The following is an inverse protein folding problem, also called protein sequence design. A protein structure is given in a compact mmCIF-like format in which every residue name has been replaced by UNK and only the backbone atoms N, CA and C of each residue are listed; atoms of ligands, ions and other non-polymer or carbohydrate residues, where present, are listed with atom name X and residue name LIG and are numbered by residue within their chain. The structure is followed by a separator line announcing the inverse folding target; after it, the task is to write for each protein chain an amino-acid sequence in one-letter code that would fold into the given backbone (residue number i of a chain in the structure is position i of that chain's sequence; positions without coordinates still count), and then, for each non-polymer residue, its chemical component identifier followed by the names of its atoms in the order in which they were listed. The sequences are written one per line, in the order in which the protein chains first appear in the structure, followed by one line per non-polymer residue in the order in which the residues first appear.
data_IF_115295672456
#
_entry.id   IF_115295672456
#
_cell.length_a   1.000
_cell.length_b   1.000
_cell.length_c   1.000
_cell.angle_alpha   90.00
_cell.angle_beta   90.00
_cell.angle_gamma   90.00
#
_symmetry.space_group_name_H-M   'P 1'
#
loop_
_entity.id
_entity.type
_entity.pdbx_description
1 polymer ?
#
# COMPACT_ATOMS: atom_id res chain seq x y z
N UNK A 1 15.17 -63.79 -11.65
CA UNK A 1 15.12 -63.15 -10.14
C UNK A 1 14.35 -62.17 -10.41
N UNK A 2 13.08 -61.25 -10.12
CA UNK A 2 12.31 -60.56 -9.92
C UNK A 2 12.48 -59.10 -10.32
N UNK A 3 11.62 -58.64 -10.98
CA UNK A 3 10.39 -57.73 -10.46
C UNK A 3 11.05 -56.41 -9.77
N UNK A 4 10.48 -55.19 -10.32
CA UNK A 4 10.21 -53.83 -9.57
C UNK A 4 9.92 -52.99 -10.98
N UNK A 5 9.02 -52.90 -11.45
CA UNK A 5 7.91 -51.94 -11.54
C UNK A 5 8.25 -50.81 -12.24
N UNK A 6 7.62 -50.45 -13.41
CA UNK A 6 6.41 -50.12 -14.24
C UNK A 6 5.19 -49.23 -13.20
N UNK A 7 5.44 -48.29 -13.05
CA UNK A 7 4.42 -47.30 -12.35
C UNK A 7 4.89 -45.85 -13.01
N UNK A 8 4.74 -45.35 -14.48
CA UNK A 8 4.87 -43.49 -14.36
C UNK A 8 4.22 -43.36 -15.79
N UNK A 9 3.10 -43.52 -15.40
CA UNK A 9 1.82 -42.93 -16.79
C UNK A 9 0.21 -43.06 -16.09
N UNK A 10 -0.12 -42.43 -14.76
CA UNK A 10 -1.42 -42.41 -14.63
C UNK A 10 -1.14 -41.25 -13.63
N UNK A 11 -1.63 -39.78 -13.62
CA UNK A 11 -2.05 -38.56 -12.82
C UNK A 11 -1.35 -37.58 -13.38
N UNK A 12 -2.39 -37.15 -14.70
CA UNK A 12 -2.94 -36.30 -15.24
C UNK A 12 -4.42 -36.18 -15.00
N UNK A 13 -5.02 -35.21 -13.87
CA UNK A 13 -6.18 -34.96 -13.72
C UNK A 13 -6.13 -34.65 -11.96
N UNK A 14 -5.62 -33.54 -11.97
CA UNK A 14 -6.32 -32.83 -10.51
C UNK A 14 -5.81 -31.42 -11.44
N UNK A 15 -6.71 -30.87 -11.90
CA UNK A 15 -6.61 -29.18 -12.17
C UNK A 15 -7.87 -28.87 -10.68
N UNK A 16 -6.42 -28.65 -9.78
CA UNK A 16 -6.81 -27.91 -8.57
C UNK A 16 -7.38 -26.59 -8.57
N UNK A 17 -9.02 -26.15 -9.07
CA UNK A 17 -9.32 -24.79 -8.28
C UNK A 17 -8.45 -24.15 -6.80
N UNK A 18 -7.50 -23.66 -7.46
CA UNK A 18 -6.88 -22.61 -5.84
C UNK A 18 -8.32 -21.53 -5.04
N UNK A 19 -8.73 -22.25 -4.55
CA UNK A 19 -9.69 -21.51 -3.53
C UNK A 19 -8.93 -21.04 -2.50
N UNK A 20 -8.29 -19.64 -2.33
CA UNK A 20 -7.69 -18.88 -1.64
C UNK A 20 -8.22 -20.04 0.01
N UNK A 21 -7.09 -20.63 0.66
CA UNK A 21 -7.56 -21.09 2.08
C UNK A 21 -7.76 -19.54 2.83
N UNK A 22 -9.25 -19.69 3.52
CA UNK A 22 -9.60 -18.92 4.55
C UNK A 22 -8.91 -18.97 5.88
N UNK A 23 -7.93 -18.25 6.34
CA UNK A 23 -7.38 -19.21 7.68
C UNK A 23 -8.64 -18.41 8.68
N UNK A 24 -8.80 -19.79 9.25
CA UNK A 24 -9.78 -19.86 10.31
C UNK A 24 -8.86 -19.74 11.42
N UNK A 25 -8.77 -18.62 12.39
CA UNK A 25 -8.17 -18.47 13.71
C UNK A 25 -9.11 -18.87 14.57
N UNK A 26 -8.90 -20.16 15.09
CA UNK A 26 -9.76 -20.60 16.31
C UNK A 26 -9.29 -20.94 17.41
N UNK A 27 -9.50 -20.32 18.30
CA UNK A 27 -8.78 -20.77 19.81
C UNK A 27 -9.90 -21.78 20.27
N UNK A 28 -8.54 -22.72 20.83
CA UNK A 28 -9.29 -23.92 21.61
C UNK A 28 -10.41 -23.87 22.36
N UNK A 29 -11.95 -23.62 22.22
CA UNK A 29 -12.85 -23.70 23.02
C UNK A 29 -13.68 -24.64 22.84
N UNK A 30 -13.96 -25.72 22.92
CA UNK A 30 -14.17 -26.83 22.15
C UNK A 30 -15.98 -26.81 21.98
N UNK A 31 -17.07 -26.10 22.62
CA UNK A 31 -18.53 -26.05 21.98
C UNK A 31 -18.80 -24.50 22.52
N UNK A 32 -19.87 -23.96 21.31
CA UNK A 32 -20.25 -22.50 21.37
C UNK A 32 -20.89 -22.29 19.77
N UNK A 33 -20.20 -21.31 19.48
CA UNK A 33 -19.82 -20.57 18.47
C UNK A 33 -19.05 -20.98 17.51
N UNK A 34 -19.48 -21.25 16.37
CA UNK A 34 -18.55 -20.84 15.13
C UNK A 34 -19.12 -21.18 13.58
N UNK A 35 -18.56 -20.21 12.29
CA UNK A 35 -18.72 -20.40 11.35
C UNK A 35 -18.84 -22.04 10.19
N UNK A 36 -19.93 -22.09 9.96
CA UNK A 36 -20.18 -23.61 9.85
C UNK A 36 -20.46 -23.61 8.54
N UNK A 37 -20.50 -22.53 7.78
CA UNK A 37 -20.32 -22.26 6.11
C UNK A 37 -20.00 -20.84 5.45
N UNK A 38 -18.94 -20.46 4.93
CA UNK A 38 -19.04 -19.14 3.92
C UNK A 38 -20.08 -19.31 2.64
N UNK A 39 -20.97 -18.54 2.19
CA UNK A 39 -21.50 -18.88 1.36
C UNK A 39 -21.31 -17.85 -0.05
N UNK A 40 -20.72 -16.46 0.49
CA UNK A 40 -19.93 -15.63 0.01
C UNK A 40 -19.46 -14.06 0.58
N UNK A 41 -18.67 -13.27 0.47
CA UNK A 41 -18.30 -12.53 1.25
C UNK A 41 -18.88 -11.74 2.33
N UNK A 42 -20.41 -11.84 2.36
CA UNK A 42 -21.03 -11.04 2.80
C UNK A 42 -22.07 -11.80 3.13
N UNK A 43 -21.88 -13.27 3.02
CA UNK A 43 -22.59 -14.26 3.66
C UNK A 43 -22.28 -15.52 4.42
N UNK A 44 -22.58 -15.78 5.86
CA UNK A 44 -22.14 -17.02 6.50
C UNK A 44 -22.85 -17.66 6.87
N UNK A 45 -23.02 -19.19 7.39
CA UNK A 45 -24.21 -19.74 8.25
C UNK A 45 -23.08 -19.81 9.71
N UNK A 46 -23.59 -19.25 10.85
CA UNK A 46 -23.57 -19.38 12.04
C UNK A 46 -23.85 -20.27 12.68
N UNK A 47 -23.40 -21.28 13.54
CA UNK A 47 -23.87 -22.64 13.91
C UNK A 47 -23.58 -22.47 15.81
N UNK A 48 -24.44 -23.13 16.73
CA UNK A 48 -23.71 -23.27 17.92
C UNK A 48 -24.48 -24.42 18.67
N UNK A 49 -23.65 -24.98 19.64
CA UNK A 49 -24.16 -25.68 20.54
C UNK A 49 -25.79 -25.61 21.27
N UNK A 50 -26.14 -26.43 20.97
CA UNK A 50 -27.82 -26.08 22.32
C UNK A 50 -27.55 -25.92 23.56
N UNK A 51 -28.51 -25.11 24.04
CA UNK A 51 -28.07 -25.19 25.50
C UNK A 51 -28.94 -25.97 26.30
N UNK A 52 -28.16 -26.80 27.29
CA UNK A 52 -28.93 -27.80 28.24
C UNK A 52 -29.70 -27.00 29.37
N UNK A 53 -29.69 -25.45 29.40
CA UNK A 53 -30.36 -24.84 30.93
C UNK A 53 -31.76 -25.39 30.57
N UNK A 54 -32.26 -25.63 31.63
CA UNK A 54 -33.77 -25.36 31.77
C UNK A 54 -34.12 -24.10 32.12
N UNK A 55 -33.96 -22.96 32.40
CA UNK A 55 -34.41 -21.34 32.53
C UNK A 55 -33.92 -20.61 31.03
N UNK A 56 -33.78 -21.50 29.83
CA UNK A 56 -33.74 -20.91 28.81
C UNK A 56 -34.51 -19.92 28.24
N UNK A 57 -34.42 -18.43 27.77
CA UNK A 57 -34.67 -17.57 27.56
C UNK A 57 -34.75 -17.65 26.08
N UNK A 58 -33.93 -17.24 25.55
CA UNK A 58 -33.51 -16.92 24.13
C UNK A 58 -32.04 -17.15 24.01
N UNK A 59 -31.56 -17.26 22.41
CA UNK A 59 -29.93 -16.74 22.26
C UNK A 59 -30.12 -15.60 21.49
N UNK A 60 -28.69 -14.78 21.91
CA UNK A 60 -28.48 -13.63 21.21
C UNK A 60 -27.10 -13.52 20.35
N UNK A 61 -27.41 -13.22 19.23
CA UNK A 61 -25.76 -13.43 18.25
C UNK A 61 -25.87 -11.32 18.65
N UNK A 62 -24.37 -11.29 18.88
CA UNK A 62 -24.27 -9.54 18.92
C UNK A 62 -22.89 -9.87 17.83
N UNK A 63 -22.21 -8.50 17.09
CA UNK A 63 -21.29 -8.32 16.83
C UNK A 63 -20.43 -7.03 16.85
N UNK A 64 -19.83 -7.10 16.73
CA UNK A 64 -18.38 -6.03 16.65
C UNK A 64 -17.73 -6.14 15.54
N UNK A 65 -17.70 -4.94 14.57
CA UNK A 65 -16.97 -4.34 13.68
C UNK A 65 -16.13 -3.23 13.66
N UNK A 66 -15.22 -2.91 13.13
CA UNK A 66 -15.22 -1.32 12.51
C UNK A 66 -15.56 -1.19 11.41
N UNK A 67 -16.23 -0.28 10.94
CA UNK A 67 -16.86 -0.09 9.63
C UNK A 67 -16.90 1.88 9.71
N UNK A 68 -16.83 1.89 8.64
CA UNK A 68 -17.92 3.74 8.36
C UNK A 68 -19.36 3.42 8.79
N UNK A 69 -19.47 4.37 9.32
CA UNK A 69 -21.08 4.59 10.03
C UNK A 69 -21.38 6.17 10.44
N UNK A 70 -22.26 6.66 9.31
CA UNK A 70 -22.37 7.67 9.49
C UNK A 70 -21.28 8.95 9.16
N UNK A 71 -20.53 8.42 8.37
CA UNK A 71 -19.20 9.26 8.18
C UNK A 71 -18.28 9.43 9.07
N UNK A 72 -17.92 7.92 10.35
CA UNK A 72 -16.98 8.26 10.99
C UNK A 72 -16.99 6.64 10.97
N UNK A 73 -15.50 6.36 10.78
CA UNK A 73 -15.00 5.01 10.99
C UNK A 73 -15.22 4.84 12.90
N UNK A 74 -16.01 3.86 13.18
CA UNK A 74 -15.60 3.18 14.65
C UNK A 74 -15.99 1.97 14.63
N UNK A 75 -15.44 1.46 15.82
CA UNK A 75 -16.21 -0.03 16.22
C UNK A 75 -17.47 0.25 16.58
N UNK A 76 -18.13 -0.76 16.16
CA UNK A 76 -19.75 -0.94 16.21
C UNK A 76 -20.36 -2.00 16.45
N UNK A 77 -21.30 -1.94 18.10
CA UNK A 77 -21.38 -3.44 18.29
C UNK A 77 -23.15 -3.09 18.10
N UNK A 78 -23.36 -4.01 17.49
CA UNK A 78 -24.69 -4.51 16.90
C UNK A 78 -25.51 -5.92 17.37
N UNK A 79 -27.14 -6.03 17.27
CA UNK A 79 -27.75 -7.30 17.16
C UNK A 79 -28.20 -7.85 15.95
N UNK A 80 -27.10 -8.70 15.73
CA UNK A 80 -27.39 -9.60 14.38
C UNK A 80 -28.90 -10.76 14.29
N UNK A 81 -29.44 -10.88 15.79
CA UNK A 81 -29.87 -12.36 15.86
C UNK A 81 -30.60 -12.28 16.86
N UNK A 82 -31.52 -12.31 17.37
CA UNK A 82 -32.16 -13.24 18.76
C UNK A 82 -32.99 -14.29 18.10
N UNK A 83 -33.45 -15.04 18.59
CA UNK A 83 -34.15 -16.39 18.73
C UNK A 83 -34.79 -16.88 20.17
N UNK A 84 -35.42 -17.51 20.35
CA UNK A 84 -36.59 -17.81 21.38
C UNK A 84 -36.86 -18.64 21.40
N UNK A 85 -36.44 -19.86 20.26
CA UNK A 85 -36.37 -20.92 20.43
C UNK A 85 -35.24 -21.78 20.58
N UNK A 86 -34.77 -22.38 21.90
CA UNK A 86 -33.78 -23.54 22.21
C UNK A 86 -33.45 -24.16 20.67
N UNK A 87 -34.59 -25.21 20.02
CA UNK A 87 -33.47 -25.61 18.99
C UNK A 87 -33.04 -24.75 17.79
N UNK A 88 -32.97 -23.45 17.85
CA UNK A 88 -32.04 -23.03 16.72
C UNK A 88 -31.11 -22.90 17.13
N UNK A 89 -30.48 -23.82 16.38
CA UNK A 89 -28.86 -23.76 16.63
C UNK A 89 -27.71 -22.84 15.56
N UNK A 90 -28.59 -22.20 14.65
CA UNK A 90 -27.83 -21.61 13.70
C UNK A 90 -29.14 -20.28 13.10
N UNK A 91 -28.01 -19.59 12.72
CA UNK A 91 -28.00 -17.97 11.96
C UNK A 91 -27.49 -17.96 10.35
N UNK A 92 -28.52 -17.80 9.59
CA UNK A 92 -27.65 -16.96 8.29
C UNK A 92 -27.40 -15.59 8.46
N UNK A 93 -26.18 -15.46 8.47
CA UNK A 93 -26.00 -13.96 8.54
C UNK A 93 -25.67 -13.22 6.81
N UNK A 94 -26.65 -12.10 6.95
CA UNK A 94 -27.09 -11.78 5.47
C UNK A 94 -26.60 -10.13 5.35
N UNK A 95 -26.60 -9.79 6.66
CA UNK A 95 -26.54 -7.95 6.62
C UNK A 95 -24.57 -7.70 6.77
N UNK A 96 -24.18 -8.43 6.32
CA UNK A 96 -22.71 -8.05 7.10
C UNK A 96 -22.31 -6.46 6.74
N UNK A 97 -21.89 -5.77 8.09
CA UNK A 97 -20.81 -4.44 7.43
C UNK A 97 -19.79 -4.56 6.42
N UNK A 98 -19.21 -3.80 5.43
CA UNK A 98 -17.95 -3.62 5.05
C UNK A 98 -17.38 -3.44 6.16
N UNK A 99 -16.16 -4.11 6.77
CA UNK A 99 -15.42 -4.10 7.44
C UNK A 99 -14.51 -4.75 7.49
N UNK A 100 -13.22 -5.46 7.62
CA UNK A 100 -11.92 -6.36 7.76
C UNK A 100 -12.21 -7.16 8.39
N UNK A 101 -12.46 -7.39 9.72
CA UNK A 101 -12.75 -8.04 10.58
C UNK A 101 -14.22 -8.17 11.36
N UNK A 102 -14.47 -8.69 11.57
CA UNK A 102 -16.03 -9.06 12.19
C UNK A 102 -16.26 -10.16 13.35
N UNK A 103 -15.97 -9.99 14.76
CA UNK A 103 -16.12 -10.98 15.95
C UNK A 103 -17.76 -11.23 16.07
N UNK A 104 -18.20 -12.13 16.43
CA UNK A 104 -19.61 -12.32 16.48
C UNK A 104 -19.42 -13.12 18.23
N UNK A 105 -20.21 -12.93 19.03
CA UNK A 105 -20.62 -13.26 20.04
C UNK A 105 -22.04 -14.24 20.00
N UNK A 106 -21.92 -15.07 20.59
CA UNK A 106 -23.11 -15.51 21.33
C UNK A 106 -23.69 -15.72 22.49
N UNK A 107 -24.36 -15.16 22.85
CA UNK A 107 -25.40 -15.28 24.11
C UNK A 107 -26.35 -16.07 24.55
N UNK A 108 -26.73 -16.59 25.49
CA UNK A 108 -27.60 -16.93 26.06
C UNK A 108 -27.97 -16.22 27.33
N UNK A 109 -29.28 -16.21 26.99
CA UNK A 109 -30.37 -15.29 28.42
C UNK A 109 -31.12 -16.73 28.86
N UNK A 110 -31.03 -16.12 30.19
CA UNK A 110 -31.86 -16.83 31.38
C UNK A 110 -32.52 -16.30 31.75
N UNK A 111 -34.11 -16.77 32.61
CA UNK A 111 -35.31 -16.16 33.16
C UNK A 111 -35.22 -15.64 34.06
N UNK A 112 -33.75 -16.20 35.01
CA UNK A 112 -33.41 -16.10 36.18
C UNK A 112 -32.12 -16.08 36.57
N UNK A 113 -31.32 -15.34 35.86
CA UNK A 113 -29.79 -14.39 35.95
C UNK A 113 -30.06 -13.34 34.88
N UNK A 114 -30.23 -12.29 35.49
CA UNK A 114 -29.73 -11.00 35.32
C UNK A 114 -28.30 -10.66 34.53
N UNK A 115 -27.44 -11.74 34.61
CA UNK A 115 -26.20 -11.29 33.82
C UNK A 115 -26.05 -12.02 32.34
N UNK A 116 -26.19 -11.61 31.26
CA UNK A 116 -25.46 -11.78 30.28
C UNK A 116 -24.01 -12.41 30.41
N UNK A 117 -24.47 -14.25 29.97
CA UNK A 117 -23.17 -14.57 30.10
C UNK A 117 -22.86 -14.68 28.41
N UNK A 118 -21.76 -13.93 27.86
CA UNK A 118 -21.05 -14.57 27.24
C UNK A 118 -20.75 -16.20 26.76
N UNK A 119 -21.16 -16.66 26.14
CA UNK A 119 -20.82 -18.22 25.96
C UNK A 119 -19.20 -18.51 24.95
N UNK A 120 -19.72 -17.78 24.14
CA UNK A 120 -18.67 -18.11 23.06
C UNK A 120 -18.28 -16.86 21.44
N UNK A 121 -17.14 -16.90 20.95
CA UNK A 121 -16.81 -15.82 20.11
C UNK A 121 -16.57 -16.59 19.28
N UNK A 122 -16.94 -16.15 18.04
CA UNK A 122 -16.02 -16.42 16.82
C UNK A 122 -16.06 -15.35 15.59
N UNK A 123 -14.58 -15.15 14.87
CA UNK A 123 -14.15 -13.90 14.12
C UNK A 123 -14.25 -14.41 12.67
N UNK A 124 -14.46 -13.45 11.83
CA UNK A 124 -14.86 -13.72 10.48
C UNK A 124 -14.07 -12.37 9.74
N UNK A 125 -12.83 -12.47 9.16
CA UNK A 125 -11.79 -12.00 8.51
C UNK A 125 -12.31 -11.94 7.12
N UNK A 126 -13.35 -11.11 6.13
CA UNK A 126 -13.37 -10.61 4.84
C UNK A 126 -12.10 -10.37 4.53
N UNK A 127 -12.10 -11.02 2.63
CA UNK A 127 -11.38 -11.68 1.75
C UNK A 127 -11.47 -9.89 1.18
N UNK A 128 -12.43 -9.32 0.59
CA UNK A 128 -13.24 -8.45 -0.06
C UNK A 128 -13.45 -6.75 0.63
N UNK A 129 -12.76 -6.33 1.97
CA UNK A 129 -13.32 -5.18 2.65
C UNK A 129 -12.67 -4.09 2.39
N UNK A 130 -12.51 -3.08 3.35
CA UNK A 130 -11.83 -2.21 3.45
C UNK A 130 -10.68 -2.41 3.32
N UNK A 131 -9.17 -1.78 3.11
CA UNK A 131 -7.93 -2.22 3.77
C UNK A 131 -7.19 -2.05 4.95
N UNK A 132 -6.97 -2.61 5.56
CA UNK A 132 -6.50 -2.22 7.34
C UNK A 132 -4.59 -2.16 6.70
N UNK A 133 -3.96 -1.35 6.70
CA UNK A 133 -2.61 -1.77 6.70
C UNK A 133 -1.43 -0.18 7.38
N UNK A 134 -0.35 -0.34 6.97
CA UNK A 134 0.57 0.79 7.60
C UNK A 134 1.16 0.99 6.03
N UNK A 135 1.01 1.93 5.20
CA UNK A 135 1.09 2.24 4.08
C UNK A 135 2.88 2.77 4.26
N UNK A 136 3.57 2.39 3.42
CA UNK A 136 4.81 2.88 3.05
C UNK A 136 5.07 3.93 2.34
N UNK A 137 4.27 3.13 0.81
CA UNK A 137 4.25 4.34 -0.05
C UNK A 137 3.06 3.92 -1.32
N UNK A 138 2.51 4.69 -2.20
CA UNK A 138 1.63 4.24 -3.25
C UNK A 138 2.24 4.08 -4.68
N UNK A 139 1.80 3.47 -5.39
CA UNK A 139 1.93 3.50 -6.57
C UNK A 139 0.71 3.40 -7.33
N UNK A 140 0.74 4.16 -8.51
CA UNK A 140 -0.60 4.28 -9.29
C UNK A 140 -0.46 3.97 -10.83
N UNK A 141 -1.15 3.27 -11.46
CA UNK A 141 -1.36 2.59 -12.73
C UNK A 141 -2.78 2.50 -13.18
N UNK A 142 -2.65 4.14 -14.10
CA UNK A 142 -3.86 4.12 -14.91
C UNK A 142 -4.75 3.23 -15.91
N UNK A 143 -3.45 2.32 -16.28
CA UNK A 143 -3.78 1.29 -17.41
C UNK A 143 -4.60 -0.19 -16.48
N UNK A 144 -4.15 -0.18 -15.45
CA UNK A 144 -4.82 -1.43 -14.83
C UNK A 144 -5.65 -0.86 -14.00
N UNK A 145 -6.08 0.08 -13.94
CA UNK A 145 -7.50 0.73 -12.67
C UNK A 145 -6.34 0.82 -11.21
N UNK A 146 -5.03 0.48 -11.13
CA UNK A 146 -4.84 -0.26 -9.63
C UNK A 146 -3.94 0.98 -9.36
N UNK A 147 -3.95 0.84 -7.72
CA UNK A 147 -3.05 1.70 -6.98
C UNK A 147 -2.60 0.18 -6.09
N UNK A 148 -1.21 0.15 -6.11
CA UNK A 148 -0.13 -0.73 -5.28
C UNK A 148 0.41 0.11 -4.17
N UNK A 149 -0.39 -0.36 -2.78
CA UNK A 149 -0.28 0.39 -1.62
C UNK A 149 0.90 -1.04 -1.10
N UNK A 150 1.75 -0.49 -0.59
CA UNK A 150 2.93 -1.14 -0.26
C UNK A 150 3.09 -1.10 1.47
N UNK A 151 3.68 -2.20 2.16
CA UNK A 151 3.74 -2.22 3.72
C UNK A 151 5.41 -2.59 3.73
N UNK A 152 5.44 -2.84 5.08
CA UNK A 152 7.45 -3.17 5.17
C UNK A 152 7.87 -4.67 4.35
N UNK A 153 6.54 -5.39 4.22
CA UNK A 153 6.55 -6.38 3.43
C UNK A 153 5.49 -7.09 3.04
N UNK A 154 4.74 -6.06 2.35
CA UNK A 154 3.17 -6.42 1.65
C UNK A 154 3.33 -5.76 0.80
N UNK A 155 2.80 -6.50 -0.88
CA UNK A 155 1.96 -5.14 -1.49
C UNK A 155 -0.04 -5.65 -1.59
N UNK A 156 -0.36 -4.79 -1.57
CA UNK A 156 -1.72 -4.73 -1.69
C UNK A 156 -1.78 -3.78 -3.20
N UNK A 157 -2.77 -4.85 -4.02
CA UNK A 157 -3.71 -4.21 -5.73
C UNK A 157 -5.19 -3.62 -4.78
N UNK A 158 -5.14 -2.39 -5.00
CA UNK A 158 -6.48 -1.96 -4.80
C UNK A 158 -7.26 -1.17 -6.01
N UNK A 159 -8.43 -1.52 -6.65
CA UNK A 159 -9.32 -1.31 -7.64
C UNK A 159 -9.34 0.47 -7.01
N UNK A 160 -8.88 1.25 -7.80
CA UNK A 160 -9.54 2.97 -7.49
C UNK A 160 -10.66 3.33 -7.56
N UNK A 161 -11.22 2.19 -8.41
CA UNK A 161 -12.58 3.01 -8.98
C UNK A 161 -13.63 2.76 -7.90
N UNK A 162 -13.32 1.44 -7.60
CA UNK A 162 -14.37 0.68 -6.31
C UNK A 162 -13.68 1.06 -4.77
N UNK A 163 -12.12 1.28 -4.38
CA UNK A 163 -11.66 1.54 -3.91
C UNK A 163 -11.61 -0.24 -3.14
N UNK A 164 -11.51 -0.78 -3.30
CA UNK A 164 -11.86 -1.86 -3.13
C UNK A 164 -10.22 -2.79 -2.96
N UNK A 165 -9.72 -3.66 -2.23
CA UNK A 165 -8.34 -4.80 -2.24
C UNK A 165 -9.15 -5.55 -3.54
N UNK A 166 -7.93 -6.51 -4.37
CA UNK A 166 -8.33 -6.84 -5.52
C UNK A 166 -7.00 -8.29 -5.26
N UNK A 167 -6.15 -7.92 -4.12
CA UNK A 167 -5.19 -8.88 -4.26
C UNK A 167 -3.82 -8.50 -3.86
N UNK A 168 -3.31 -9.52 -2.52
CA UNK A 168 -2.33 -9.18 -2.29
C UNK A 168 -1.41 -9.92 -2.40
N UNK A 169 0.47 -9.47 -1.85
CA UNK A 169 1.09 -10.52 -1.96
C UNK A 169 2.28 -10.38 -0.19
N UNK A 170 2.58 -11.15 0.34
CA UNK A 170 3.27 -11.22 1.24
C UNK A 170 5.12 -11.72 0.94
N UNK A 171 6.07 -10.72 1.41
CA UNK A 171 7.26 -11.36 0.73
C UNK A 171 8.11 -11.57 2.21
N UNK A 172 9.13 -12.30 2.01
CA UNK A 172 9.99 -13.09 3.13
C UNK A 172 10.76 -11.83 3.89
N UNK A 173 10.97 -10.86 2.95
CA UNK A 173 12.04 -9.87 3.89
C UNK A 173 11.09 -8.31 3.69
N UNK A 174 12.15 -7.28 4.17
CA UNK A 174 11.07 -6.16 3.99
C UNK A 174 11.32 -5.95 2.58
N UNK A 175 10.82 -4.97 2.24
CA UNK A 175 10.66 -4.43 0.79
C UNK A 175 11.17 -2.55 0.99
N UNK A 176 11.45 -2.32 -0.47
CA UNK A 176 11.78 -0.68 -0.40
C UNK A 176 10.92 -0.37 -1.37
N UNK A 177 10.95 1.04 -1.63
CA UNK A 177 10.17 1.50 -2.87
C UNK A 177 10.60 1.22 -3.89
N UNK A 178 9.13 0.43 -4.37
CA UNK A 178 8.94 -0.32 -5.75
C UNK A 178 8.54 0.82 -7.21
N UNK A 179 8.40 0.25 -8.47
CA UNK A 179 8.23 1.07 -9.41
C UNK A 179 7.56 0.23 -10.46
N UNK A 180 6.87 0.91 -11.18
CA UNK A 180 6.00 0.37 -12.20
C UNK A 180 7.47 0.59 -13.50
N UNK A 181 7.68 -0.28 -14.30
CA UNK A 181 8.29 0.39 -15.01
C UNK A 181 7.59 -1.11 -16.99
N UNK A 182 7.85 0.00 -17.96
CA UNK A 182 7.57 -1.02 -19.02
C UNK A 182 8.59 -1.24 -19.85
N UNK A 183 8.94 -2.92 -20.12
CA UNK A 183 9.44 -3.92 -21.08
C UNK A 183 8.52 -4.53 -22.11
N UNK A 184 9.14 -4.52 -23.07
CA UNK A 184 8.63 -4.80 -24.67
C UNK A 184 7.25 -5.28 -24.58
N UNK A 185 6.49 -3.83 -24.40
CA UNK A 185 5.01 -3.46 -24.26
C UNK A 185 4.21 -3.93 -23.06
N UNK A 186 4.70 -4.10 -21.85
CA UNK A 186 4.17 -4.98 -21.02
C UNK A 186 4.32 -4.32 -19.75
N UNK A 187 3.56 -3.66 -18.79
CA UNK A 187 3.63 -3.05 -17.49
C UNK A 187 3.92 -4.28 -17.00
N UNK A 188 5.68 -4.01 -16.34
CA UNK A 188 5.65 -4.99 -15.49
C UNK A 188 5.74 -4.08 -13.35
N UNK A 189 6.08 -4.72 -12.12
CA UNK A 189 6.06 -4.41 -11.07
C UNK A 189 7.46 -4.70 -10.36
N UNK A 190 8.43 -3.65 -10.38
CA UNK A 190 9.42 -3.85 -9.84
C UNK A 190 10.22 -4.05 -7.91
N UNK A 191 10.00 -4.84 -7.25
CA UNK A 191 9.55 -5.05 -6.06
C UNK A 191 11.37 -5.22 -5.49
N UNK A 192 11.72 -4.66 -4.79
CA UNK A 192 13.39 -4.27 -4.10
C UNK A 192 13.15 -4.88 -2.94
N UNK A 193 13.58 -5.70 -2.65
CA UNK A 193 14.00 -6.93 -2.14
C UNK A 193 15.29 -7.04 -0.67
N UNK A 194 15.16 -6.44 0.40
CA UNK A 194 16.72 -6.60 2.05
C UNK A 194 16.78 -7.63 1.50
N UNK A 195 17.24 -8.61 0.72
CA UNK A 195 17.89 -9.86 0.69
C UNK A 195 18.65 -9.92 -0.71
N UNK A 196 18.78 -8.93 -1.29
CA UNK A 196 19.40 -8.44 -2.61
C UNK A 196 19.00 -8.86 -3.80
N UNK A 197 17.50 -9.13 -4.14
CA UNK A 197 17.12 -9.41 -5.07
C UNK A 197 16.12 -7.96 -5.41
N UNK A 198 15.84 -8.07 -7.04
CA UNK A 198 14.72 -7.03 -7.21
C UNK A 198 13.94 -8.16 -8.12
N UNK A 199 12.68 -8.35 -7.21
CA UNK A 199 11.51 -9.47 -7.80
C UNK A 199 11.30 -8.21 -9.06
N UNK A 200 10.76 -8.74 -10.11
CA UNK A 200 9.87 -8.38 -11.58
C UNK A 200 8.11 -9.23 -11.52
N UNK A 201 7.83 -8.63 -11.16
CA UNK A 201 6.38 -9.46 -11.06
C UNK A 201 5.29 -9.00 -11.74
N UNK A 202 3.91 -9.49 -12.43
CA UNK A 202 2.98 -9.17 -13.19
C UNK A 202 2.33 -8.34 -12.45
N UNK A 203 1.82 -7.06 -12.70
CA UNK A 203 1.18 -5.79 -11.96
C UNK A 203 -0.13 -6.27 -11.95
N UNK A 204 -0.62 -7.37 -12.46
CA UNK A 204 -1.71 -7.95 -12.45
C UNK A 204 -2.14 -8.99 -11.25
N UNK A 205 -1.47 -9.54 -11.16
CA UNK A 205 -1.26 -11.70 -10.84
C UNK A 205 -0.68 -11.39 -9.55
N UNK A 206 0.51 -10.24 -9.80
CA UNK A 206 1.62 -10.52 -8.97
C UNK A 206 2.72 -11.93 -8.69
N UNK A 207 2.20 -12.89 -10.08
CA UNK A 207 3.11 -13.64 -10.05
C UNK A 207 4.26 -13.50 -10.72
N UNK A 208 5.49 -13.95 -10.26
CA UNK A 208 6.85 -13.80 -10.40
C UNK A 208 6.94 -13.55 -11.78
N UNK A 209 7.55 -12.50 -12.74
CA UNK A 209 7.90 -12.92 -13.91
C UNK A 209 9.37 -13.19 -13.99
N UNK A 210 9.92 -12.56 -13.41
CA UNK A 210 11.96 -12.52 -13.41
C UNK A 210 12.53 -11.93 -11.89
N UNK A 211 13.30 -12.15 -12.05
CA UNK A 211 14.48 -11.19 -10.76
C UNK A 211 15.59 -10.95 -11.32
N UNK A 212 16.09 -10.19 -10.61
CA UNK A 212 17.74 -9.63 -11.09
C UNK A 212 18.33 -9.58 -9.77
N UNK A 213 19.54 -10.15 -9.06
CA UNK A 213 20.48 -10.27 -8.33
C UNK A 213 21.25 -8.80 -8.22
N UNK A 214 20.73 -7.55 -7.49
CA UNK A 214 21.67 -6.72 -7.60
C UNK A 214 22.58 -6.68 -6.48
N UNK A 215 22.69 -8.10 -5.13
CA UNK A 215 23.82 -7.72 -4.03
C UNK A 215 22.86 -6.43 -2.89
N UNK A 216 23.82 -6.57 -1.97
CA UNK A 216 23.18 -5.66 -0.63
C UNK A 216 22.47 -6.65 -0.03
N UNK A 217 21.95 -5.76 1.16
CA UNK A 217 21.25 -6.48 2.13
C UNK A 217 20.04 -5.39 2.55
N UNK A 218 20.45 -4.05 2.35
CA UNK A 218 19.06 -2.71 2.34
C UNK A 218 18.97 -2.31 0.86
N UNK A 219 17.88 -2.75 -0.02
CA UNK A 219 17.15 -2.01 -0.93
C UNK A 219 16.61 -0.89 -1.07
N UNK A 220 17.27 0.67 -0.92
CA UNK A 220 16.11 1.40 -0.31
C UNK A 220 14.94 1.38 -1.74
N UNK A 221 15.28 1.54 -2.83
CA UNK A 221 14.20 1.88 -3.99
C UNK A 221 15.10 1.41 -5.44
N UNK A 222 13.85 0.98 -6.21
CA UNK A 222 14.20 0.67 -7.65
C UNK A 222 13.33 2.05 -8.32
N UNK A 223 13.98 2.30 -9.64
CA UNK A 223 12.96 2.64 -11.14
C UNK A 223 13.50 2.01 -12.24
N UNK A 224 12.60 1.65 -12.80
CA UNK A 224 12.71 1.20 -14.04
C UNK A 224 12.09 1.90 -15.48
N UNK A 225 13.36 1.91 -16.42
CA UNK A 225 12.92 3.53 -17.38
C UNK A 225 13.91 3.08 -18.44
N UNK A 226 13.10 2.82 -19.48
CA UNK A 226 13.76 2.95 -20.89
C UNK A 226 14.47 1.15 -20.83
N UNK A 227 14.61 0.10 -20.18
CA UNK A 227 14.68 -1.30 -20.55
C UNK A 227 15.96 -1.21 -19.43
N UNK A 228 15.90 -0.46 -18.64
CA UNK A 228 16.83 -0.02 -17.37
C UNK A 228 16.34 -0.11 -16.10
N UNK A 229 17.41 -0.98 -15.27
CA UNK A 229 16.67 -1.04 -13.61
C UNK A 229 17.94 -0.59 -13.20
N UNK A 230 17.29 1.02 -12.18
CA UNK A 230 18.16 1.18 -11.09
C UNK A 230 18.09 1.34 -9.96
N UNK A 231 18.61 0.90 -9.11
CA UNK A 231 18.49 0.12 -7.75
C UNK A 231 19.70 0.88 -6.89
N UNK A 232 19.13 1.01 -5.81
CA UNK A 232 19.71 2.40 -4.54
C UNK A 232 19.68 1.17 -3.50
N UNK A 233 21.24 -0.07 -3.31
CA UNK A 233 21.48 -1.02 -2.77
C UNK A 233 22.94 -0.80 -1.73
N UNK A 234 22.72 -1.28 -0.33
CA UNK A 234 23.77 -1.22 0.60
C UNK A 234 25.32 -2.24 0.50
N UNK A 235 25.26 -2.44 -1.28
CA UNK A 235 26.59 -2.91 -1.80
C UNK A 235 27.70 -2.90 -0.44
N UNK A 236 28.48 -3.62 0.13
CA UNK A 236 29.49 -3.46 0.96
C UNK A 236 30.81 -4.57 0.00
N UNK A 237 30.83 -4.82 -1.01
CA UNK A 237 31.60 -5.51 -2.07
C UNK A 237 32.99 -4.44 -2.45
N UNK A 238 32.94 -3.10 -1.98
CA UNK A 238 33.82 -1.62 -1.78
C UNK A 238 33.72 -1.39 -0.11
N UNK A 239 34.88 -0.87 -0.11
CA UNK A 239 35.18 -0.21 1.34
C UNK A 239 34.49 1.18 1.13
N UNK A 240 33.60 1.20 2.19
CA UNK A 240 32.71 2.75 2.11
C UNK A 240 31.33 3.16 1.62
N UNK A 241 30.57 4.20 2.01
CA UNK A 241 29.39 4.54 1.03
C UNK A 241 29.54 5.06 -0.16
N UNK A 242 29.67 4.22 -1.39
CA UNK A 242 30.10 4.54 -2.56
C UNK A 242 29.41 3.57 -3.31
N UNK A 243 28.78 4.06 -4.80
CA UNK A 243 28.47 3.05 -6.00
C UNK A 243 27.71 2.48 -5.32
N UNK A 244 26.51 3.04 -4.29
CA UNK A 244 25.43 2.51 -4.28
C UNK A 244 24.14 2.29 -5.01
N UNK A 245 24.03 3.28 -5.97
CA UNK A 245 23.02 3.52 -7.07
C UNK A 245 23.80 2.73 -8.05
N UNK A 246 23.08 1.64 -8.39
CA UNK A 246 23.33 0.66 -9.58
C UNK A 246 22.52 0.30 -11.06
N UNK A 247 22.68 0.23 -12.03
CA UNK A 247 22.41 0.21 -13.21
C UNK A 247 22.66 -1.27 -13.82
N UNK A 248 20.97 -1.87 -14.01
CA UNK A 248 21.06 -2.94 -14.73
C UNK A 248 20.48 -2.88 -16.04
N UNK A 249 20.88 -3.83 -17.28
CA UNK A 249 20.04 -4.01 -18.56
C UNK A 249 18.86 -4.89 -17.86
N UNK A 250 17.66 -4.37 -18.45
CA UNK A 250 16.35 -5.00 -18.14
C UNK A 250 16.55 -6.02 -18.63
N UNK A 251 16.88 -6.90 -20.16
CA UNK A 251 17.27 -7.76 -20.52
C UNK A 251 18.53 -8.94 -20.33
N UNK A 252 19.29 -8.14 -20.43
CA UNK A 252 20.30 -9.41 -20.33
C UNK A 252 20.50 -9.22 -18.62
N UNK A 253 20.15 -8.34 -17.53
CA UNK A 253 20.82 -8.58 -16.09
C UNK A 253 21.75 -8.02 -15.65
N UNK A 254 22.74 -7.64 -16.91
CA UNK A 254 24.07 -7.21 -16.41
C UNK A 254 24.12 -6.02 -15.82
N UNK A 255 24.86 -6.00 -14.81
CA UNK A 255 25.34 -4.71 -14.33
C UNK A 255 25.88 -3.67 -15.06
N UNK A 256 25.47 -2.29 -15.92
CA UNK A 256 26.05 -1.22 -16.51
C UNK A 256 27.19 -0.46 -16.07
N UNK A 257 26.70 -0.10 -14.60
CA UNK A 257 27.48 0.68 -14.09
C UNK A 257 26.97 1.14 -12.97
N UNK A 258 27.61 2.17 -11.88
CA UNK A 258 27.52 2.33 -10.78
C UNK A 258 27.80 3.87 -10.26
N UNK A 259 26.90 4.68 -9.37
CA UNK A 259 27.05 6.08 -9.00
C UNK A 259 26.36 5.76 -7.45
N UNK A 260 26.39 7.07 -7.22
CA UNK A 260 25.82 7.29 -6.22
C UNK A 260 26.60 7.37 -4.81
N UNK A 261 26.66 7.86 -3.48
CA UNK A 261 27.77 7.86 -2.20
C UNK A 261 26.20 6.59 -1.32
N UNK A 262 25.89 7.54 -1.04
CA UNK A 262 24.40 6.97 0.08
C UNK A 262 23.91 5.36 -0.51
N UNK A 263 23.68 4.68 0.08
CA UNK A 263 22.92 3.30 0.28
C UNK A 263 20.82 3.50 0.67
N UNK A 264 20.26 2.73 0.65
CA UNK A 264 19.43 2.61 1.36
C UNK A 264 18.01 3.98 0.91
N UNK A 265 18.64 4.95 -0.44
CA UNK A 265 17.88 6.13 -0.66
C UNK A 265 16.65 5.48 -1.63
N UNK A 266 15.96 7.14 -1.73
CA UNK A 266 14.58 7.25 -2.63
C UNK A 266 14.86 7.61 -3.74
N UNK A 267 15.16 7.13 -4.81
CA UNK A 267 15.23 6.96 -6.37
C UNK A 267 13.97 7.78 -6.92
N UNK A 268 13.89 8.93 -7.13
CA UNK A 268 12.78 9.18 -8.26
C UNK A 268 12.91 9.93 -9.33
N UNK A 269 12.27 9.03 -10.43
CA UNK A 269 12.46 9.57 -12.31
C UNK A 269 12.54 11.28 -11.97
N UNK A 270 12.52 11.86 -12.92
CA UNK A 270 12.33 13.37 -13.14
C UNK A 270 11.16 13.23 -14.56
N UNK A 271 9.69 13.58 -14.61
CA UNK A 271 9.21 13.35 -15.84
C UNK A 271 9.67 14.07 -17.23
N UNK A 272 8.96 13.52 -17.94
CA UNK A 272 9.35 14.39 -19.25
C UNK A 272 10.84 13.97 -19.86
N UNK A 273 12.08 13.37 -18.89
CA UNK A 273 13.50 13.56 -19.25
C UNK A 273 13.64 12.40 -20.05
N UNK A 274 14.52 12.00 -20.71
CA UNK A 274 14.71 10.66 -20.80
C UNK A 274 15.42 9.43 -19.82
N UNK A 275 16.48 10.45 -19.22
CA UNK A 275 16.93 9.44 -18.22
C UNK A 275 17.81 10.37 -16.89
N UNK A 276 16.80 10.95 -16.10
CA UNK A 276 17.20 11.67 -15.08
C UNK A 276 16.60 11.84 -14.05
N UNK A 277 16.81 11.56 -12.81
CA UNK A 277 16.25 11.36 -11.36
C UNK A 277 17.46 11.97 -10.15
N UNK A 278 16.01 12.03 -9.12
CA UNK A 278 16.85 12.84 -7.86
C UNK A 278 16.96 11.44 -6.83
N UNK A 279 17.84 11.74 -6.10
CA UNK A 279 17.94 10.63 -4.70
C UNK A 279 17.86 11.51 -2.96
N UNK A 280 17.49 10.64 -2.46
CA UNK A 280 17.15 11.09 -1.42
C UNK A 280 17.05 10.27 -0.01
N UNK A 281 18.49 10.59 0.80
CA UNK A 281 18.79 9.21 1.57
C UNK A 281 17.60 9.28 2.94
N UNK A 282 16.99 7.69 2.82
CA UNK A 282 16.31 7.43 4.13
C UNK A 282 16.83 7.25 5.63
N UNK A 283 17.52 7.39 5.62
CA UNK A 283 18.82 6.74 6.78
C UNK A 283 19.53 7.74 7.75
N UNK A 284 19.48 9.01 7.10
CA UNK A 284 20.26 9.99 7.69
C UNK A 284 19.51 11.38 7.58
N UNK A 285 19.94 12.26 8.62
CA UNK A 285 19.10 13.42 9.21
C UNK A 285 20.32 14.09 9.24
N UNK A 286 20.62 15.34 8.60
CA UNK A 286 19.26 16.21 7.68
C UNK A 286 18.98 14.87 6.25
N UNK A 287 18.12 15.38 5.68
CA UNK A 287 17.72 13.93 4.31
C UNK A 287 19.14 14.72 3.39
N UNK A 288 19.89 13.63 2.65
CA UNK A 288 20.87 14.42 0.88
C UNK A 288 19.97 14.32 0.37
N UNK A 289 20.28 15.37 -0.83
CA UNK A 289 19.79 14.89 -1.90
C UNK A 289 20.71 15.30 -2.90
N UNK A 290 20.69 14.53 -3.97
CA UNK A 290 21.54 14.11 -5.24
C UNK A 290 20.88 14.37 -5.93
N UNK A 291 21.61 14.45 -7.41
CA UNK A 291 20.84 14.35 -8.31
C UNK A 291 21.49 13.75 -9.78
N UNK A 292 21.09 12.54 -10.62
CA UNK A 292 22.08 12.24 -11.80
C UNK A 292 21.46 12.15 -12.85
N UNK A 293 22.24 12.22 -13.74
CA UNK A 293 21.69 11.89 -15.53
C UNK A 293 22.59 10.54 -15.60
N UNK A 294 21.82 10.05 -16.92
CA UNK A 294 22.24 8.86 -17.66
C UNK A 294 22.82 9.10 -18.96
N UNK A 295 22.95 8.24 -19.58
CA UNK A 295 23.02 8.45 -21.42
C UNK A 295 21.76 6.97 -21.23
N UNK A 296 21.32 7.19 -22.70
CA UNK A 296 20.34 6.22 -22.66
C UNK A 296 20.59 4.55 -22.81
N UNK A 297 21.96 4.45 -23.13
CA UNK A 297 22.47 3.05 -22.27
C UNK A 297 22.58 2.61 -21.09
N UNK A 298 22.20 3.57 -20.23
CA UNK A 298 22.43 3.65 -18.58
C UNK A 298 24.10 3.91 -17.82
N UNK A 299 24.54 4.55 -18.95
CA UNK A 299 26.10 4.93 -18.54
C UNK A 299 25.85 6.40 -17.54
N UNK A 300 26.59 6.60 -15.97
CA UNK A 300 26.30 7.76 -15.32
C UNK A 300 27.42 9.37 -16.06
N UNK A 301 26.85 10.31 -16.01
CA UNK A 301 26.97 10.99 -17.40
C UNK A 301 27.50 12.20 -16.50
N UNK A 302 26.51 12.53 -14.97
CA UNK A 302 26.57 13.82 -14.10
C UNK A 302 25.90 12.99 -12.78
N UNK A 303 26.63 13.95 -12.00
CA UNK A 303 26.29 13.71 -10.56
C UNK A 303 26.10 14.89 -9.71
N UNK A 304 25.15 15.71 -9.26
CA UNK A 304 25.37 16.66 -8.20
C UNK A 304 24.90 16.57 -7.15
N UNK A 305 24.98 17.11 -5.61
CA UNK A 305 24.70 16.68 -4.27
C UNK A 305 24.16 18.45 -4.49
N UNK A 306 23.44 18.56 -3.50
CA UNK A 306 23.18 19.53 -2.80
C UNK A 306 24.03 20.94 -2.20
N UNK A 307 24.06 21.72 -2.99
CA UNK A 307 24.59 22.73 -2.08
C UNK A 307 24.42 23.11 -0.44
N UNK A 308 23.03 22.89 -0.14
CA UNK A 308 22.09 23.73 0.67
C UNK A 308 21.76 22.39 1.84
N UNK A 309 22.93 21.64 2.45
CA UNK A 309 22.34 20.53 2.50
C UNK A 309 22.03 20.75 4.45
N UNK A 310 20.46 20.44 4.79
CA UNK A 310 19.91 21.16 5.72
C UNK A 310 19.47 22.03 6.24
N UNK A 311 19.10 23.11 4.87
CA UNK A 311 18.95 24.84 5.01
C UNK A 311 17.43 24.58 4.80
N UNK A 312 16.80 23.70 4.14
CA UNK A 312 15.54 23.41 3.50
C UNK A 312 15.14 22.15 4.05
N UNK A 313 13.46 22.14 4.03
CA UNK A 313 12.80 21.10 4.44
C UNK A 313 12.85 20.08 3.46
N UNK A 314 13.41 18.85 3.50
CA UNK A 314 13.22 17.54 2.25
C UNK A 314 13.14 16.39 2.91
N UNK A 315 11.86 15.90 2.55
CA UNK A 315 11.62 14.77 3.10
C UNK A 315 11.39 13.43 1.77
N UNK A 316 11.74 12.33 1.70
CA UNK A 316 12.14 11.62 0.90
C UNK A 316 10.82 10.68 0.70
N UNK A 317 9.78 10.46 1.83
CA UNK A 317 8.46 10.15 1.75
C UNK A 317 7.26 10.72 0.59
N UNK A 318 7.65 12.18 0.71
CA UNK A 318 6.89 13.46 0.11
C UNK A 318 7.88 14.17 -0.97
N UNK A 319 7.62 13.37 -2.33
CA UNK A 319 8.33 14.07 -3.60
C UNK A 319 7.37 13.69 -4.59
N UNK A 320 7.43 14.59 -5.43
CA UNK A 320 7.09 14.67 -6.73
C UNK A 320 7.84 15.14 -7.79
N UNK A 321 7.87 14.46 -8.81
CA UNK A 321 8.75 15.62 -10.57
C UNK A 321 7.42 16.08 -10.84
N UNK A 322 8.13 17.56 -11.14
CA UNK A 322 6.91 18.64 -12.39
C UNK A 322 7.10 17.85 -13.15
N UNK A 323 5.88 17.95 -14.58
CA UNK A 323 5.46 17.27 -15.56
C UNK A 323 6.51 17.48 -16.95
N UNK A 324 7.34 18.33 -16.31
CA UNK A 324 8.32 18.56 -17.93
C UNK A 324 9.58 18.29 -16.74
N UNK A 325 10.14 17.58 -15.61
CA UNK A 325 11.04 17.20 -14.95
C UNK A 325 12.47 18.47 -15.34
N UNK A 326 11.60 19.77 -15.16
CA UNK A 326 12.40 20.85 -14.93
C UNK A 326 12.74 20.85 -13.56
N UNK A 327 11.36 20.39 -12.38
CA UNK A 327 11.77 20.70 -11.10
C UNK A 327 11.47 19.93 -10.07
N UNK A 328 11.50 19.71 -9.48
CA UNK A 328 10.11 18.57 -8.23
C UNK A 328 10.59 19.74 -7.22
N UNK A 329 9.06 18.66 -6.22
CA UNK A 329 8.54 19.16 -4.94
C UNK A 329 8.60 18.16 -3.95
N UNK A 330 9.26 18.52 -2.55
CA UNK A 330 9.83 17.44 -1.52
C UNK A 330 8.67 18.23 -0.24
N UNK A 331 9.22 17.91 0.68
CA UNK A 331 8.32 17.61 1.85
C UNK A 331 6.66 18.25 2.32
N UNK A 332 7.06 18.64 3.99
CA UNK A 332 5.42 18.99 3.90
C UNK A 332 4.90 20.81 3.89
N UNK A 333 6.30 21.00 3.84
CA UNK A 333 6.44 22.51 3.81
C UNK A 333 5.84 23.08 2.06
N UNK A 334 6.25 21.86 0.80
CA UNK A 334 6.10 21.66 -0.55
C UNK A 334 7.34 22.94 -1.31
N UNK A 335 8.65 22.74 -0.34
CA UNK A 335 9.76 23.16 -0.93
C UNK A 335 9.91 22.29 -2.32
N UNK A 336 10.60 23.45 -3.16
CA UNK A 336 10.36 23.30 -5.00
C UNK A 336 11.91 23.65 -5.16
N UNK A 337 12.86 22.39 -5.63
CA UNK A 337 13.98 22.71 -6.33
C UNK A 337 13.73 22.63 -8.08
N UNK A 338 14.87 23.36 -8.68
CA UNK A 338 14.99 22.83 -9.82
C UNK A 338 16.02 21.71 -9.80
N UNK A 339 16.45 21.16 -11.16
CA UNK A 339 17.35 20.05 -11.46
C UNK A 339 18.97 20.30 -11.51
N UNK A 340 19.44 21.85 -10.86
CA UNK A 340 20.48 22.30 -10.54
C UNK A 340 20.37 22.30 -9.31
N UNK A 341 19.70 21.69 -8.84
CA UNK A 341 19.57 21.62 -7.00
C UNK A 341 19.60 22.67 -6.24
N UNK A 342 19.30 23.71 -6.83
CA UNK A 342 18.87 25.13 -6.96
C UNK A 342 17.36 25.29 -6.00
N UNK A 343 17.20 26.01 -4.85
CA UNK A 343 15.80 25.91 -4.39
C UNK A 343 15.71 27.40 -4.93
N UNK A 344 14.10 26.86 -5.23
CA UNK A 344 13.10 27.96 -6.15
C UNK A 344 12.50 28.78 -4.95
N UNK A 345 11.12 28.02 -4.20
CA UNK A 345 10.42 28.42 -3.49
C UNK A 345 9.53 27.21 -2.56
N UNK A 346 8.68 28.06 -1.48
CA UNK A 346 8.34 26.96 -0.62
C UNK A 346 6.38 27.39 -1.21
N UNK A 347 5.71 26.31 -0.88
CA UNK A 347 4.49 26.34 -0.93
C UNK A 347 4.07 26.89 0.57
N UNK A 348 4.76 26.49 1.81
CA UNK A 348 4.22 27.33 3.08
C UNK A 348 5.76 27.25 3.57
N UNK A 349 5.60 28.59 4.13
CA UNK A 349 7.24 28.94 4.55
C UNK A 349 7.15 28.30 6.15
N UNK A 350 6.08 28.03 6.79
CA UNK A 350 6.67 27.46 8.10
C UNK A 350 5.87 26.18 7.92
N UNK A 351 6.26 25.36 8.67
CA UNK A 351 5.95 23.58 8.60
C UNK A 351 5.55 23.91 10.47
N UNK A 352 3.73 23.52 9.60
CA UNK A 352 2.90 23.51 11.31
C UNK A 352 2.25 21.97 11.14
N UNK A 353 2.56 21.24 12.10
CA UNK A 353 1.81 20.24 12.61
C UNK A 353 0.46 20.07 11.89
N UNK A 354 -0.08 21.09 12.48
CA UNK A 354 -1.76 21.01 11.98
C UNK A 354 -2.22 22.03 10.35
N UNK A 355 -1.11 22.31 9.78
CA UNK A 355 -0.99 22.60 8.37
C UNK A 355 -0.19 22.07 7.62
N UNK A 356 0.45 20.55 7.25
CA UNK A 356 1.28 20.25 6.86
C UNK A 356 0.80 19.66 5.30
N UNK A 357 1.40 19.10 4.21
CA UNK A 357 1.57 18.82 2.95
C UNK A 357 1.77 17.24 3.29
N UNK A 358 1.15 16.45 2.71
CA UNK A 358 1.35 14.81 2.60
C UNK A 358 1.69 14.72 0.94
N UNK A 359 1.26 15.05 0.29
CA UNK A 359 1.59 14.44 -1.28
C UNK A 359 1.16 15.59 -1.90
N UNK A 360 1.64 15.75 -3.38
CA UNK A 360 1.76 16.40 -4.50
C UNK A 360 0.79 15.44 -6.09
N UNK A 361 0.32 16.29 -6.05
CA UNK A 361 0.05 16.02 -8.01
C UNK A 361 -0.14 17.63 -8.49
N UNK A 362 -0.34 17.18 -10.06
CA UNK A 362 0.01 18.76 -10.90
C UNK A 362 -1.47 18.44 -12.30
N UNK A 363 -1.71 19.78 -12.37
CA UNK A 363 -2.05 19.52 -13.52
C UNK A 363 -1.16 19.48 -14.79
N UNK A 364 -1.40 19.09 -16.30
CA UNK A 364 -0.60 18.34 -17.28
C UNK A 364 0.47 19.39 -17.31
N UNK A 365 0.29 20.80 -17.62
CA UNK A 365 1.17 21.77 -17.59
C UNK A 365 1.93 22.32 -16.06
N UNK A 366 2.04 21.81 -15.09
CA UNK A 366 2.57 22.46 -13.86
C UNK A 366 2.08 23.33 -13.45
N UNK A 367 1.22 24.23 -14.13
CA UNK A 367 0.49 25.75 -13.98
C UNK A 367 -0.18 25.45 -12.43
N UNK A 368 -1.19 24.54 -12.08
CA UNK A 368 -1.46 23.99 -10.77
C UNK A 368 -0.92 23.06 -10.56
N UNK A 369 -0.91 23.25 -8.64
CA UNK A 369 -0.10 22.10 -8.14
C UNK A 369 -1.70 22.11 -6.77
N UNK A 370 -1.85 20.95 -6.73
CA UNK A 370 -2.97 20.20 -6.04
C UNK A 370 -2.09 19.05 -4.65
N UNK A 371 -2.18 19.95 -3.64
CA UNK A 371 -1.48 19.54 -2.48
C UNK A 371 -2.36 18.85 -1.24
N UNK A 372 -2.05 18.18 -1.54
CA UNK A 372 -3.02 17.03 -0.26
C UNK A 372 -2.56 17.68 0.90
N UNK A 373 -3.49 18.22 2.06
CA UNK A 373 -3.19 18.89 3.57
C UNK A 373 -3.97 17.78 4.54
N UNK A 374 -3.06 17.01 4.96
CA UNK A 374 -3.47 15.82 5.99
C UNK A 374 -4.36 16.30 6.83
N UNK A 375 -3.70 16.80 7.46
CA UNK A 375 -4.36 17.32 9.13
C UNK A 375 -5.33 18.09 8.89
N UNK A 376 -5.60 19.25 7.62
CA UNK A 376 -6.79 20.31 7.16
C UNK A 376 -8.22 18.83 6.65
N UNK A 377 -7.61 17.75 6.15
CA UNK A 377 -8.52 16.84 5.25
C UNK A 377 -9.15 17.70 4.12
N UNK A 378 -8.02 18.16 3.24
CA UNK A 378 -8.39 18.79 2.32
C UNK A 378 -7.02 18.87 1.41
N UNK A 379 -7.52 19.26 0.14
CA UNK A 379 -6.50 19.22 -1.01
C UNK A 379 -6.51 20.92 -1.06
N UNK A 380 -5.64 21.66 -0.91
CA UNK A 380 -5.18 23.00 -1.78
C UNK A 380 -5.20 23.17 -3.30
N UNK A 381 -5.39 24.14 -3.79
CA UNK A 381 -5.39 24.68 -5.60
C UNK A 381 -4.26 25.23 -5.43
N UNK A 382 -3.36 25.23 -5.78
CA UNK A 382 -2.26 26.54 -5.84
C UNK A 382 -1.65 26.93 -7.23
N UNK A 383 -1.70 27.98 -6.99
CA UNK A 383 -0.78 28.30 -9.16
C UNK A 383 0.16 28.36 -8.59
N UNK A 384 1.14 27.70 -9.61
CA UNK A 384 2.84 28.09 -9.90
C UNK A 384 2.73 28.70 -11.35
N UNK A 385 4.08 29.80 -11.05
CA UNK A 385 4.45 30.35 -9.89
C UNK A 385 4.00 30.60 -9.15
N UNK A 386 3.36 31.30 -8.85
CA UNK A 386 2.63 32.66 -8.02
C UNK A 386 2.70 31.85 -6.27
N UNK A 387 2.50 30.60 -6.47
CA UNK A 387 2.27 29.89 -4.86
C UNK A 387 0.66 30.25 -4.27
N UNK A 388 0.12 30.72 -5.30
CA UNK A 388 -1.45 31.62 -4.63
C UNK A 388 -2.39 30.59 -4.48
N UNK A 389 -2.85 30.38 -3.41
CA UNK A 389 -3.78 29.32 -3.39
C UNK A 389 -5.02 29.81 -3.84
N UNK A 390 -6.03 29.27 -4.40
CA UNK A 390 -7.04 29.50 -5.30
C UNK A 390 -8.26 28.89 -5.04
N UNK A 391 -8.37 27.81 -4.01
CA UNK A 391 -9.30 26.98 -3.33
C UNK A 391 -9.19 25.78 -2.83
N UNK A 392 -9.60 25.14 -2.45
CA UNK A 392 -9.53 23.53 -2.07
C UNK A 392 -10.60 22.44 -2.05
N UNK A 393 -10.74 21.69 -2.32
CA UNK A 393 -11.51 20.27 -2.50
C UNK A 393 -11.15 19.82 -0.83
N UNK A 394 -12.69 19.20 -0.32
CA UNK A 394 -12.85 18.89 1.49
C UNK A 394 -12.24 16.74 0.98
N UNK A 395 -11.68 16.60 1.96
CA UNK A 395 -11.71 14.79 1.70
C UNK A 395 -12.34 14.42 3.20
N UNK A 396 -12.82 13.24 3.03
CA UNK A 396 -13.28 12.43 4.55
C UNK A 396 -12.59 12.26 5.29
N UNK A 397 -11.34 11.84 4.79
CA UNK A 397 -10.33 11.33 5.73
C UNK A 397 -8.87 12.43 5.96
N UNK A 398 -7.67 11.83 6.10
CA UNK A 398 -6.46 12.92 6.10
C UNK A 398 -5.89 12.20 4.77
N UNK A 399 -5.56 12.89 3.91
CA UNK A 399 -5.08 12.31 2.63
C UNK A 399 -3.65 12.25 2.77
N UNK A 400 -3.33 11.29 2.09
CA UNK A 400 -2.29 10.29 2.01
C UNK A 400 -1.21 10.47 1.14
N UNK A 401 -1.82 10.39 -0.08
CA UNK A 401 -1.75 10.13 -1.51
C UNK A 401 -2.42 10.46 -2.31
N UNK A 402 -1.59 11.46 -3.46
CA UNK A 402 -2.68 12.03 -4.46
C UNK A 402 -1.81 11.65 -5.98
N UNK A 403 -2.85 11.63 -6.60
CA UNK A 403 -3.21 11.31 -7.95
C UNK A 403 -3.38 11.88 -8.99
N UNK A 404 -3.49 12.15 -9.90
CA UNK A 404 -4.42 12.60 -11.14
C UNK A 404 -4.63 12.17 -12.68
N UNK A 405 -6.14 11.75 -12.56
CA UNK A 405 -6.02 10.73 -14.03
C UNK A 405 -7.21 11.76 -14.45
N UNK A 406 -6.76 12.37 -15.53
CA UNK A 406 -7.60 13.51 -16.54
C UNK A 406 -8.37 14.41 -15.65
N UNK A 407 -9.46 14.26 -15.61
CA UNK A 407 -10.05 15.61 -14.58
C UNK A 407 -10.38 14.77 -12.86
N UNK A 408 -9.74 14.22 -12.94
CA UNK A 408 -10.10 13.56 -11.64
C UNK A 408 -9.10 13.56 -10.56
N UNK A 409 -9.03 13.86 -9.14
CA UNK A 409 -8.20 13.19 -8.53
C UNK A 409 -8.34 11.97 -7.40
N UNK A 410 -7.64 11.28 -7.23
CA UNK A 410 -7.46 10.58 -6.98
C UNK A 410 -6.69 10.60 -5.41
N UNK A 411 -7.30 10.38 -4.25
CA UNK A 411 -6.83 10.53 -2.86
C UNK A 411 -6.97 9.01 -2.22
N UNK A 412 -5.81 8.77 -1.98
CA UNK A 412 -5.52 7.47 -1.02
C UNK A 412 -5.94 8.44 0.54
N UNK A 413 -6.41 8.38 1.25
CA UNK A 413 -6.49 9.00 2.91
C UNK A 413 -6.67 7.86 3.89
N UNK A 414 -6.10 8.27 4.61
CA UNK A 414 -5.39 7.14 6.11
C UNK A 414 -6.78 8.18 7.19
N UNK A 415 -7.42 7.35 7.93
CA UNK A 415 -8.71 7.38 8.98
C UNK A 415 -7.80 8.17 10.29
N UNK A 416 -6.38 7.43 10.27
CA UNK A 416 -5.68 7.75 11.16
C UNK A 416 -4.19 8.32 11.41
N UNK A 417 -3.58 8.95 11.56
CA UNK A 417 -2.13 9.58 10.64
C UNK A 417 -0.82 8.42 11.54
N UNK A 418 -1.61 8.20 12.94
CA UNK A 418 0.03 7.22 13.49
C UNK A 418 0.11 6.02 13.86
N UNK A 419 -0.88 5.67 13.28
CA UNK A 419 -0.68 3.19 13.09
C UNK A 419 -1.12 3.03 11.97
N UNK A 420 -1.01 1.35 12.31
CA UNK A 420 -2.21 0.33 11.25
C UNK A 420 -3.30 1.58 11.30
N UNK A 421 -3.91 1.54 9.91
CA UNK A 421 -5.19 2.46 9.64
C UNK A 421 -5.98 1.80 8.32
N UNK A 422 -7.02 2.34 8.66
CA UNK A 422 -7.96 1.74 7.40
C UNK A 422 -7.44 2.64 6.47
N UNK A 423 -7.35 2.50 4.91
CA UNK A 423 -7.42 3.33 3.81
C UNK A 423 -8.83 3.40 2.81
N UNK A 424 -9.03 4.51 2.64
CA UNK A 424 -10.22 5.08 1.69
C UNK A 424 -9.65 5.53 0.52
N UNK A 425 -9.99 5.02 -0.51
CA UNK A 425 -9.41 5.80 -1.95
C UNK A 425 -10.90 6.73 -2.24
N UNK A 426 -11.10 8.18 -2.63
CA UNK A 426 -11.83 9.06 -3.21
C UNK A 426 -11.15 9.64 -4.38
N UNK A 427 -12.66 9.50 -4.70
CA UNK A 427 -12.32 10.04 -6.49
C UNK A 427 -13.21 11.56 -6.14
N UNK A 428 -12.29 12.01 -6.69
CA UNK A 428 -12.37 13.81 -6.79
C UNK A 428 -12.59 14.75 -8.10
N UNK A 429 -13.47 15.30 -8.91
CA UNK A 429 -13.86 15.49 -10.28
C UNK A 429 -13.56 17.31 -9.73
N UNK A 430 -12.74 17.47 -10.44
CA UNK A 430 -12.10 19.03 -10.69
C UNK A 430 -12.89 19.80 -11.32
#
# INVERSE_FOLDING_TARGET
MKKITLYLLLSLGFLACNTKDVLLVTPPNEQGLKIDKVINDSTIVLSWTKSEGTDFRQYRIARVATYLKNDKFASVYDTAFIGTDINITSFTETRMPLANEITYFLFVDSVNVPRTITVSTVAYQRPNSVLFCMPTDVLFSKEHRHLYITEQKKIHIVDYTTGRPVLSKEFPTGIGYCALGVYNGSTELYVPLNDGWVEILDPVSLDLKDRIYVAGFGIGSVLALNGKVFVSSSDRSFSGYSNCVKVFDRASKSLLGRTGYWDQTRLVALEGTAIEMIDLTLNIMPTGLSYYSFTPDGIPLTKKEDSYHGDFPISASIIRSFPDGSRFITSSSGTIFNKSLVFDRYLKQYNNYNDSYTDFAFNDDGSIIYAANGPKKKIDIIRYPTTTNTGNYPTKFFPYKLFRDGNSLISVSMINLSQQTYLQVENIKL
#
